data_IF_867475606704
#
_entry.id   IF_867475606704
#
_cell.length_a   1.000
_cell.length_b   1.000
_cell.length_c   1.000
_cell.angle_alpha   90.00
_cell.angle_beta   90.00
_cell.angle_gamma   90.00
#
_symmetry.space_group_name_H-M   'P 1'
#
loop_
_entity.id
_entity.type
_entity.pdbx_description
1 polymer ?
#
# COMPACT_ATOMS: atom_id res chain seq x y z
N UNK A 1 -28.41 -7.25 17.54
CA UNK A 1 -27.12 -7.68 16.98
C UNK A 1 -27.33 -6.59 15.96
N UNK A 2 -26.12 -6.24 16.12
CA UNK A 2 -26.62 -4.87 14.61
C UNK A 2 -25.58 -5.38 13.05
N UNK A 3 -27.28 -4.55 11.99
CA UNK A 3 -26.39 -5.10 10.83
C UNK A 3 -26.13 -4.27 10.36
N UNK A 4 -24.80 -4.71 9.47
CA UNK A 4 -24.25 -4.02 8.87
C UNK A 4 -24.55 -2.81 8.17
N UNK A 5 -24.39 -1.51 8.52
CA UNK A 5 -24.48 -0.94 7.55
C UNK A 5 -24.17 -0.59 6.45
N UNK A 6 -25.32 -0.20 5.46
CA UNK A 6 -24.84 -0.23 3.76
C UNK A 6 -24.56 1.17 3.79
N UNK A 7 -23.15 1.01 3.25
CA UNK A 7 -22.55 1.17 2.04
C UNK A 7 -22.05 1.42 0.78
N UNK A 8 -21.41 1.87 0.00
CA UNK A 8 -20.98 1.84 -1.47
C UNK A 8 -21.81 1.63 -2.41
N UNK A 9 -22.53 2.31 -3.29
CA UNK A 9 -22.64 2.24 -4.62
C UNK A 9 -21.64 1.95 -5.59
N UNK A 10 -20.83 0.82 -5.16
CA UNK A 10 -20.09 -0.17 -6.46
C UNK A 10 -20.62 -0.14 -8.09
N UNK A 11 -20.29 0.44 -8.56
CA UNK A 11 -20.75 0.23 -9.98
C UNK A 11 -20.13 0.46 -11.12
N UNK A 12 -19.04 -0.94 -11.10
CA UNK A 12 -17.87 -1.02 -11.60
C UNK A 12 -18.06 -2.87 -11.99
N UNK A 13 -17.35 -3.74 -12.59
CA UNK A 13 -17.89 -4.86 -13.03
C UNK A 13 -17.02 -6.35 -12.20
N UNK A 14 -15.52 -5.37 -11.76
CA UNK A 14 -14.29 -6.34 -11.41
C UNK A 14 -14.73 -6.96 -9.93
N UNK A 15 -14.49 -7.97 -9.61
CA UNK A 15 -15.06 -9.12 -8.84
C UNK A 15 -13.44 -8.64 -7.91
N UNK A 16 -12.21 -8.29 -8.12
CA UNK A 16 -10.97 -8.29 -7.25
C UNK A 16 -10.23 -6.80 -8.32
N UNK A 17 -9.40 -5.99 -7.43
CA UNK A 17 -8.74 -5.06 -7.92
C UNK A 17 -7.08 -4.62 -7.50
N UNK A 18 -6.61 -5.40 -7.50
CA UNK A 18 -4.96 -5.68 -6.94
C UNK A 18 -4.20 -4.40 -7.17
N UNK A 19 -3.97 -3.44 -6.04
CA UNK A 19 -2.70 -2.63 -5.99
C UNK A 19 -1.35 -3.33 -5.31
N UNK A 20 -0.62 -3.19 -6.15
CA UNK A 20 0.50 -4.64 -5.83
C UNK A 20 1.52 -3.71 -6.28
N UNK A 21 2.86 -3.31 -5.22
CA UNK A 21 3.86 -2.77 -5.40
C UNK A 21 4.09 -1.49 -6.35
N UNK A 22 2.79 -0.72 -6.57
CA UNK A 22 2.22 0.12 -7.39
C UNK A 22 1.47 1.91 -6.81
N UNK A 23 1.39 1.65 -6.09
CA UNK A 23 0.82 3.33 -5.21
C UNK A 23 2.32 4.08 -4.70
N UNK A 24 2.93 3.19 -4.23
CA UNK A 24 4.68 3.71 -3.46
C UNK A 24 5.18 4.57 -4.82
N UNK A 25 5.05 4.22 -6.21
CA UNK A 25 5.17 5.24 -7.29
C UNK A 25 4.67 6.52 -8.08
N UNK A 26 3.62 6.86 -7.22
CA UNK A 26 2.80 7.21 -7.54
C UNK A 26 2.71 8.66 -6.50
N UNK A 27 3.08 9.46 -7.59
CA UNK A 27 3.30 11.19 -6.50
C UNK A 27 1.89 11.14 -5.29
N UNK A 28 2.52 11.98 -3.89
CA UNK A 28 1.72 11.36 -2.64
C UNK A 28 -0.02 12.04 -3.04
N UNK A 29 -0.13 13.41 -3.73
CA UNK A 29 -0.86 13.98 -3.88
C UNK A 29 -2.50 12.86 -4.52
N UNK A 30 -1.72 12.25 -5.36
CA UNK A 30 -2.57 11.48 -6.28
C UNK A 30 -2.65 9.98 -5.66
N UNK A 31 -2.33 10.11 -4.80
CA UNK A 31 -2.60 8.55 -4.12
C UNK A 31 -3.74 8.03 -4.12
N UNK A 32 -4.03 9.28 -3.32
CA UNK A 32 -6.24 9.22 -2.83
C UNK A 32 -6.99 8.87 -4.59
N UNK A 33 -6.69 9.71 -5.14
CA UNK A 33 -7.31 8.92 -6.48
C UNK A 33 -7.37 8.01 -7.23
N UNK A 34 -5.97 7.23 -6.71
CA UNK A 34 -5.91 6.13 -7.13
C UNK A 34 -6.38 5.10 -6.39
N UNK A 35 -6.55 4.85 -4.98
CA UNK A 35 -7.61 4.08 -3.98
C UNK A 35 -9.10 4.07 -4.81
N UNK A 36 -9.57 5.64 -4.93
CA UNK A 36 -10.71 5.75 -4.95
C UNK A 36 -11.38 5.62 -6.63
N UNK A 37 -10.34 6.14 -7.32
CA UNK A 37 -10.37 4.45 -8.84
C UNK A 37 -10.74 3.07 -8.78
N UNK A 38 -9.83 3.02 -8.12
CA UNK A 38 -9.41 1.56 -7.81
C UNK A 38 -11.18 0.91 -6.89
N UNK A 39 -11.16 1.36 -6.29
CA UNK A 39 -12.82 1.05 -5.65
C UNK A 39 -13.65 1.20 -6.46
N UNK A 40 -13.85 2.02 -7.29
CA UNK A 40 -15.11 2.52 -8.44
C UNK A 40 -14.81 1.53 -9.23
N UNK A 41 -13.86 0.54 -10.09
CA UNK A 41 -13.82 -0.39 -10.74
C UNK A 41 -14.23 -1.83 -10.07
N UNK A 42 -14.65 -1.88 -8.90
CA UNK A 42 -15.00 -2.86 -8.32
C UNK A 42 -16.76 -2.88 -8.50
N UNK A 43 -17.16 -4.21 -8.25
CA UNK A 43 -18.68 -4.67 -8.49
C UNK A 43 -19.02 -4.34 -6.82
N UNK A 44 -20.17 -4.62 -6.39
CA UNK A 44 -20.60 -5.05 -5.19
C UNK A 44 -20.19 -6.05 -4.68
N UNK A 45 -19.81 -6.01 -3.45
CA UNK A 45 -18.92 -7.22 -2.92
C UNK A 45 -17.47 -7.63 -3.31
N UNK A 46 -17.02 -6.57 -4.23
CA UNK A 46 -15.62 -6.89 -4.98
C UNK A 46 -14.72 -6.52 -4.04
N UNK A 47 -13.84 -7.63 -4.24
CA UNK A 47 -12.02 -6.87 -2.86
C UNK A 47 -11.13 -6.47 -3.80
N UNK A 48 -10.79 -5.00 -2.65
CA UNK A 48 -9.30 -4.70 -3.15
C UNK A 48 -8.47 -5.37 -2.37
N UNK A 49 -7.58 -5.72 -3.30
CA UNK A 49 -5.57 -6.32 -2.33
C UNK A 49 -5.22 -5.42 -2.35
N UNK A 50 -4.36 -4.98 -1.62
CA UNK A 50 -3.28 -3.93 -1.38
C UNK A 50 -1.78 -4.64 -0.79
N UNK A 51 -0.98 -4.11 -1.33
CA UNK A 51 0.29 -4.78 -0.83
C UNK A 51 1.61 -3.59 -1.39
N UNK A 52 1.98 -3.02 -0.23
CA UNK A 52 3.01 -1.95 -1.05
C UNK A 52 4.68 -1.83 0.19
N UNK A 53 5.62 -1.18 0.22
CA UNK A 53 6.58 -0.92 1.20
C UNK A 53 6.13 -0.72 2.65
N UNK A 54 6.22 -1.00 3.83
CA UNK A 54 5.98 -0.61 4.69
C UNK A 54 6.91 0.19 5.34
N UNK A 55 6.28 1.16 6.48
CA UNK A 55 7.44 2.05 7.26
C UNK A 55 8.51 1.27 7.88
N UNK A 56 9.78 1.70 7.84
CA UNK A 56 10.93 1.23 8.42
C UNK A 56 11.55 -0.05 7.98
N UNK A 57 10.63 -0.18 6.54
CA UNK A 57 11.60 -1.10 5.66
C UNK A 57 13.29 -1.00 5.46
N UNK A 58 13.99 -2.46 5.55
CA UNK A 58 15.18 -1.62 5.41
C UNK A 58 15.99 -1.28 3.91
N UNK A 59 14.94 -1.25 2.99
CA UNK A 59 15.00 -0.66 1.70
C UNK A 59 15.33 1.22 1.92
N UNK A 60 14.10 1.39 2.68
CA UNK A 60 14.19 2.96 3.86
C UNK A 60 15.06 3.49 4.36
N UNK A 61 15.71 2.29 5.25
CA UNK A 61 16.50 2.86 5.99
C UNK A 61 18.35 3.02 5.39
N UNK A 62 18.55 1.98 4.41
CA UNK A 62 18.75 2.79 3.18
C UNK A 62 18.73 3.61 2.74
N UNK A 63 17.83 4.45 2.11
CA UNK A 63 17.22 5.58 1.44
C UNK A 63 17.93 6.78 2.31
N UNK A 64 17.70 6.80 4.11
CA UNK A 64 17.89 7.92 4.87
C UNK A 64 19.52 8.25 5.09
N UNK A 65 20.49 7.99 4.85
CA UNK A 65 22.39 8.30 4.06
C UNK A 65 21.98 8.90 2.72
N UNK A 66 21.22 9.25 2.29
CA UNK A 66 21.45 9.83 0.83
C UNK A 66 20.67 10.80 0.07
N UNK A 67 21.25 11.82 -0.67
CA UNK A 67 19.98 13.39 -1.38
C UNK A 67 18.99 12.52 -1.92
N UNK A 68 19.03 11.73 -1.83
CA UNK A 68 17.43 11.04 -2.97
C UNK A 68 16.12 11.10 -1.94
N UNK A 69 15.89 12.05 -1.12
CA UNK A 69 14.99 12.39 -0.46
C UNK A 69 14.00 13.22 -1.23
N UNK A 70 12.65 12.43 -1.54
CA UNK A 70 11.64 13.72 -1.94
C UNK A 70 11.37 14.58 -0.79
N UNK A 71 10.62 13.62 -0.19
CA UNK A 71 9.53 14.49 0.69
C UNK A 71 9.88 13.30 2.24
N UNK A 72 9.21 13.76 3.03
CA UNK A 72 9.18 12.32 4.55
C UNK A 72 8.29 11.30 4.30
N UNK A 73 9.15 10.04 3.77
CA UNK A 73 9.05 8.74 3.74
C UNK A 73 8.75 8.73 2.27
N UNK A 74 9.26 9.83 1.12
CA UNK A 74 9.21 9.33 -0.06
C UNK A 74 10.31 9.66 -0.63
N UNK A 75 10.94 9.22 -1.35
CA UNK A 75 12.13 8.89 -2.10
C UNK A 75 12.49 8.42 -3.66
N UNK A 76 13.42 8.84 -4.20
CA UNK A 76 13.56 8.41 -5.86
C UNK A 76 15.04 7.68 -5.49
N UNK A 77 14.16 6.40 -6.55
CA UNK A 77 15.40 5.46 -7.00
C UNK A 77 16.13 5.90 -7.97
N UNK A 78 17.68 5.07 -7.67
CA UNK A 78 18.44 5.22 -8.84
C UNK A 78 18.29 5.45 -10.53
N UNK A 79 17.04 4.90 -10.94
CA UNK A 79 16.13 4.78 -11.84
C UNK A 79 15.21 5.82 -12.47
N UNK A 80 15.30 6.60 -11.41
CA UNK A 80 14.47 7.92 -11.61
C UNK A 80 12.95 7.55 -10.75
N UNK A 81 12.31 6.36 -11.05
CA UNK A 81 10.91 5.87 -9.92
C UNK A 81 10.88 6.05 -8.80
N UNK A 82 10.02 6.18 -8.19
CA UNK A 82 9.67 6.73 -6.69
C UNK A 82 9.33 5.71 -5.73
N UNK A 83 9.32 6.28 -4.76
CA UNK A 83 9.13 4.81 -3.48
C UNK A 83 8.93 5.69 -2.51
N UNK A 84 7.43 5.45 -2.05
CA UNK A 84 6.64 6.21 -0.70
C UNK A 84 6.61 4.46 0.23
N UNK A 85 6.86 4.91 1.66
CA UNK A 85 6.84 4.08 2.64
C UNK A 85 5.58 4.01 3.65
N UNK A 86 4.49 3.30 3.73
CA UNK A 86 3.06 3.44 4.03
C UNK A 86 3.27 3.03 5.54
N UNK A 87 2.72 3.73 6.32
CA UNK A 87 1.94 2.69 7.42
C UNK A 87 0.62 2.55 7.22
N UNK A 88 0.41 1.61 8.46
CA UNK A 88 -1.12 0.79 8.27
C UNK A 88 -2.33 1.78 8.08
N UNK A 89 -2.16 2.64 8.93
CA UNK A 89 -3.07 3.79 9.43
C UNK A 89 -3.54 4.71 8.04
N UNK A 90 -2.34 5.45 7.37
CA UNK A 90 -2.49 6.02 6.12
C UNK A 90 -3.13 5.21 4.97
N UNK A 91 -3.05 3.63 4.56
CA UNK A 91 -3.81 2.87 3.92
C UNK A 91 -4.96 2.80 4.48
N UNK A 92 -5.14 2.72 5.76
CA UNK A 92 -6.74 2.47 5.65
C UNK A 92 -7.22 3.73 6.00
N UNK A 93 -6.74 5.00 6.22
CA UNK A 93 -7.46 6.52 6.03
C UNK A 93 -7.79 6.41 4.16
N UNK A 94 -7.16 5.72 3.59
CA UNK A 94 -7.21 6.06 1.60
C UNK A 94 -8.57 5.49 1.52
N UNK A 95 -8.53 3.94 2.05
CA UNK A 95 -9.31 3.03 1.46
C UNK A 95 -10.76 3.22 2.15
N UNK A 96 -10.38 3.69 3.62
CA UNK A 96 -11.84 4.42 4.02
C UNK A 96 -12.50 5.50 3.52
N UNK A 97 -11.63 6.52 2.86
CA UNK A 97 -11.81 7.46 2.29
C UNK A 97 -13.00 7.42 0.87
N UNK A 98 -12.30 6.20 0.41
CA UNK A 98 -12.89 5.52 -1.12
C UNK A 98 -13.78 4.75 -0.41
N UNK A 99 -14.25 4.69 0.53
CA UNK A 99 -16.16 3.65 0.91
C UNK A 99 -15.77 2.09 1.36
N UNK A 100 -14.76 2.09 1.21
CA UNK A 100 -14.18 0.87 1.21
C UNK A 100 -13.54 0.19 2.96
N UNK A 101 -14.29 -0.81 3.69
CA UNK A 101 -14.25 -1.47 4.79
C UNK A 101 -13.35 -2.68 5.15
N UNK A 102 -11.87 -2.57 6.04
CA UNK A 102 -10.93 -3.70 6.16
C UNK A 102 -11.67 -4.97 6.51
N UNK A 103 -10.86 -5.94 5.65
CA UNK A 103 -10.99 -6.99 6.35
C UNK A 103 -10.14 -7.37 6.97
N UNK A 104 -8.75 -7.36 6.02
CA UNK A 104 -7.47 -8.02 6.75
C UNK A 104 -7.00 -6.68 6.41
N UNK A 105 -5.60 -6.12 7.56
CA UNK A 105 -4.52 -5.01 7.10
C UNK A 105 -3.71 -4.91 8.72
N UNK A 106 -2.45 -5.56 7.86
CA UNK A 106 -1.05 -5.46 8.76
C UNK A 106 -0.34 -5.70 7.84
N UNK A 107 0.88 -5.38 9.10
CA UNK A 107 2.69 -5.29 8.39
C UNK A 107 2.94 -6.71 7.98
N UNK A 108 3.39 -7.34 7.15
CA UNK A 108 4.09 -8.73 6.63
C UNK A 108 5.21 -8.10 7.07
N UNK A 109 6.34 -8.92 7.53
CA UNK A 109 7.88 -8.94 7.91
C UNK A 109 8.58 -10.00 7.48
N UNK A 110 9.94 -10.00 6.95
CA UNK A 110 10.64 -11.26 6.38
C UNK A 110 11.89 -10.64 6.23
N UNK A 111 12.56 -11.47 7.28
CA UNK A 111 13.72 -11.73 7.37
C UNK A 111 14.61 -12.81 5.96
N UNK A 112 15.22 -12.20 5.19
CA UNK A 112 15.97 -12.45 3.87
C UNK A 112 17.20 -12.71 4.17
N UNK A 113 18.26 -13.46 3.90
CA UNK A 113 19.85 -13.87 4.61
C UNK A 113 20.45 -14.12 2.65
N UNK A 114 21.01 -13.67 2.50
CA UNK A 114 21.67 -14.03 1.04
C UNK A 114 22.73 -15.03 1.47
N UNK A 115 22.66 -16.39 0.84
CA UNK A 115 23.09 -17.14 1.89
C UNK A 115 25.21 -17.12 1.16
N UNK A 116 25.39 -16.47 0.19
CA UNK A 116 26.53 -16.57 -0.69
C UNK A 116 27.58 -15.43 0.49
N UNK A 117 26.85 -14.00 0.79
CA UNK A 117 27.31 -13.07 1.72
C UNK A 117 27.41 -12.68 2.95
N UNK A 118 26.03 -13.90 3.24
CA UNK A 118 25.64 -13.60 4.56
C UNK A 118 24.71 -12.23 4.95
N UNK A 119 24.37 -11.74 4.12
CA UNK A 119 24.04 -10.31 4.74
C UNK A 119 22.34 -10.22 4.42
N UNK A 120 22.17 -10.16 5.85
CA UNK A 120 20.95 -9.90 6.30
C UNK A 120 19.77 -8.76 5.87
N UNK A 121 18.61 -9.04 5.51
CA UNK A 121 17.59 -8.13 4.66
C UNK A 121 16.37 -8.33 5.67
N UNK A 122 15.76 -7.60 6.19
CA UNK A 122 14.73 -7.00 7.01
C UNK A 122 13.80 -6.36 6.09
N UNK A 123 12.63 -7.19 5.56
CA UNK A 123 11.81 -6.45 4.80
C UNK A 123 10.52 -6.31 5.16
N UNK A 124 9.60 -5.24 4.88
CA UNK A 124 8.62 -5.18 5.98
C UNK A 124 7.38 -4.33 4.73
N UNK A 125 6.42 -5.05 4.49
CA UNK A 125 4.81 -4.40 3.81
C UNK A 125 4.02 -3.98 4.66
N UNK A 126 3.32 -3.15 3.89
CA UNK A 126 1.76 -3.39 4.20
C UNK A 126 1.10 -4.36 3.68
N UNK A 127 0.11 -5.03 3.87
CA UNK A 127 -0.66 -5.93 3.64
C UNK A 127 -2.05 -5.71 4.12
N UNK A 128 -2.70 -5.40 3.01
CA UNK A 128 -4.49 -5.12 3.29
C UNK A 128 -5.16 -6.21 2.21
N UNK A 129 -6.49 -6.14 2.85
CA UNK A 129 -8.01 -6.96 1.66
C UNK A 129 -8.84 -5.71 2.39
N UNK A 130 -9.47 -5.97 1.52
CA UNK A 130 -10.96 -4.35 1.62
C UNK A 130 -12.01 -5.10 0.83
N UNK A 131 -13.50 -4.63 1.58
CA UNK A 131 -14.29 -5.00 0.59
C UNK A 131 -15.34 -3.95 0.42
#
# INVERSE_FOLDING_TARGET
KPEPRRAVTAVGGADACIVLFCLSAVAMERQQDVITKAAQTLRRGGVLLFRDYGRYDMAQVRFRGKDNRLDENFYVRSDGTCSYFFTTDEVHEMCSRAGLEPVELDYITRKMVNRETGVERRRRWVHAKYV
#
